data_IF_544974484623
#
_entry.id   IF_544974484623
#
_cell.length_a   1.000
_cell.length_b   1.000
_cell.length_c   1.000
_cell.angle_alpha   90.00
_cell.angle_beta   90.00
_cell.angle_gamma   90.00
#
_symmetry.space_group_name_H-M   'P 1'
#
loop_
_entity.id
_entity.type
_entity.pdbx_description
1 polymer ?
#
# COMPACT_ATOMS: atom_id res chain seq x y z
N UNK A 1 -6.94 -2.88 13.82
CA UNK A 1 -6.06 -3.14 12.46
C UNK A 1 -6.24 -1.98 11.69
N UNK A 2 -4.54 -1.24 11.74
CA UNK A 2 -4.82 0.14 10.78
C UNK A 2 -3.75 -0.36 9.92
N UNK A 3 -3.99 0.03 8.85
CA UNK A 3 -3.15 -0.39 7.41
C UNK A 3 -2.92 0.89 6.40
N UNK A 4 -1.74 0.64 5.85
CA UNK A 4 -1.42 2.41 5.37
C UNK A 4 -0.04 1.92 4.35
N UNK A 5 -0.49 2.34 3.09
CA UNK A 5 0.70 2.46 2.17
C UNK A 5 1.48 3.48 2.39
N UNK A 6 1.50 4.60 3.63
CA UNK A 6 2.10 5.84 3.54
C UNK A 6 3.55 5.57 4.80
N UNK A 7 4.72 5.90 4.14
CA UNK A 7 5.75 6.24 5.42
C UNK A 7 5.45 6.91 5.89
N UNK A 8 4.89 8.16 5.56
CA UNK A 8 4.71 9.76 6.52
C UNK A 8 3.25 8.65 7.52
N UNK A 9 2.75 8.41 7.26
CA UNK A 9 1.73 7.90 8.42
C UNK A 9 2.24 6.78 9.23
N UNK A 10 3.04 6.07 9.01
CA UNK A 10 4.19 5.20 9.81
C UNK A 10 4.95 6.08 10.71
N UNK A 11 5.78 7.24 9.94
CA UNK A 11 6.68 7.96 11.19
C UNK A 11 5.61 8.91 11.55
N UNK A 12 4.63 9.27 11.39
CA UNK A 12 3.87 10.16 11.90
C UNK A 12 3.07 8.71 13.49
N UNK A 13 3.01 7.79 12.98
CA UNK A 13 2.43 7.26 14.14
C UNK A 13 3.30 6.95 15.06
N UNK A 14 4.67 6.74 15.14
CA UNK A 14 5.69 6.31 15.28
C UNK A 14 6.19 7.17 16.40
N UNK A 15 6.01 8.80 16.01
CA UNK A 15 6.21 9.64 16.71
C UNK A 15 5.21 10.23 17.85
N UNK A 16 3.78 10.18 17.19
CA UNK A 16 2.54 10.94 18.02
C UNK A 16 1.66 9.82 18.92
N UNK A 17 2.28 8.42 18.12
CA UNK A 17 1.16 7.21 18.73
C UNK A 17 1.56 5.90 19.30
N UNK A 18 3.04 6.23 20.07
CA UNK A 18 3.79 5.26 19.97
C UNK A 18 2.71 3.82 20.88
N UNK A 19 1.38 4.00 21.21
CA UNK A 19 0.88 2.92 22.18
C UNK A 19 0.35 2.25 21.11
N UNK A 20 0.00 2.77 20.15
CA UNK A 20 -0.82 2.42 18.67
C UNK A 20 -0.32 1.45 17.51
N UNK A 21 1.38 1.12 17.89
CA UNK A 21 2.22 0.41 17.06
C UNK A 21 1.92 -1.00 16.61
N UNK A 22 1.38 -1.64 18.13
CA UNK A 22 1.10 -3.18 17.35
C UNK A 22 -0.37 -3.30 16.96
N UNK A 23 -0.75 -2.15 16.64
CA UNK A 23 -1.96 -2.14 15.99
C UNK A 23 -2.22 -1.73 14.46
N UNK A 24 -1.13 -1.37 14.38
CA UNK A 24 -0.05 -1.35 12.97
C UNK A 24 0.09 -2.57 11.91
N UNK A 25 -0.59 -2.92 10.65
CA UNK A 25 -0.39 -3.99 9.98
C UNK A 25 0.96 -4.56 10.29
N UNK A 26 1.21 -5.39 10.11
CA UNK A 26 2.28 -5.90 9.84
C UNK A 26 2.84 -6.52 8.10
N UNK A 27 1.86 -6.14 7.53
CA UNK A 27 2.35 -5.76 5.63
C UNK A 27 2.75 -4.89 5.61
N UNK A 28 4.25 -4.69 4.76
CA UNK A 28 4.96 -3.60 4.08
C UNK A 28 3.83 -3.11 3.21
N UNK A 29 4.73 -2.06 2.80
CA UNK A 29 3.60 -1.16 1.57
C UNK A 29 4.15 -1.68 0.27
N UNK A 30 2.75 -1.53 -0.70
CA UNK A 30 2.68 -2.68 -1.86
C UNK A 30 3.93 -2.89 -2.61
N UNK A 31 4.85 -1.78 -2.89
CA UNK A 31 5.72 -1.76 -3.58
C UNK A 31 7.32 -2.26 -3.15
N UNK A 32 7.33 -3.04 -1.72
CA UNK A 32 8.35 -3.61 -0.47
C UNK A 32 7.56 -4.94 -0.91
N UNK A 33 6.17 -5.09 -0.69
CA UNK A 33 5.37 -6.24 -1.03
C UNK A 33 6.35 -6.78 -2.22
N UNK A 34 5.95 -6.44 -3.26
CA UNK A 34 5.94 -6.59 -4.83
C UNK A 34 7.64 -6.83 -4.63
N UNK A 35 8.55 -5.77 -3.92
CA UNK A 35 9.70 -6.35 -4.54
C UNK A 35 10.49 -7.85 -3.43
N UNK A 36 9.74 -7.72 -2.58
CA UNK A 36 9.69 -9.64 -1.91
C UNK A 36 9.04 -10.38 -2.64
N UNK A 37 7.89 -10.66 -3.35
CA UNK A 37 7.63 -11.39 -4.32
C UNK A 37 8.39 -11.94 -5.79
N UNK A 38 9.06 -10.52 -6.00
CA UNK A 38 10.14 -10.65 -7.19
C UNK A 38 11.41 -11.24 -7.03
N UNK A 39 12.14 -10.91 -5.71
CA UNK A 39 13.08 -11.24 -5.16
C UNK A 39 12.88 -12.93 -4.63
N UNK A 40 11.87 -13.22 -4.42
CA UNK A 40 11.27 -14.77 -3.58
C UNK A 40 10.84 -15.64 -4.50
N UNK A 41 9.40 -15.71 -5.10
CA UNK A 41 8.89 -16.29 -5.76
C UNK A 41 9.07 -16.20 -7.29
N UNK A 42 8.93 -15.20 -8.11
CA UNK A 42 9.77 -14.95 -9.04
C UNK A 42 11.00 -15.43 -9.33
N UNK A 43 12.00 -15.02 -8.49
CA UNK A 43 12.97 -15.46 -8.80
C UNK A 43 13.24 -16.90 -8.89
N UNK A 44 12.65 -17.95 -7.91
CA UNK A 44 12.43 -19.24 -7.92
C UNK A 44 11.88 -19.48 -9.14
N UNK A 45 10.77 -19.23 -9.14
CA UNK A 45 9.99 -19.68 -10.74
C UNK A 45 10.92 -19.89 -11.83
N UNK A 46 11.72 -18.54 -12.00
CA UNK A 46 12.59 -18.66 -13.36
C UNK A 46 13.83 -19.00 -12.95
N UNK A 47 14.32 -19.30 -11.93
CA UNK A 47 15.93 -19.86 -11.47
C UNK A 47 16.76 -19.19 -11.53
N UNK A 48 15.88 -18.10 -11.22
CA UNK A 48 17.42 -16.42 -11.18
C UNK A 48 17.63 -16.50 -9.46
N UNK A 49 18.90 -16.54 -9.32
CA UNK A 49 19.61 -15.59 -8.06
C UNK A 49 18.87 -14.65 -7.53
N UNK A 50 18.17 -14.49 -6.64
CA UNK A 50 17.90 -13.20 -6.33
C UNK A 50 18.69 -11.99 -5.85
N UNK A 51 20.24 -12.25 -5.42
CA UNK A 51 21.15 -11.28 -5.37
C UNK A 51 21.40 -10.81 -6.66
N UNK A 52 21.04 -11.17 -8.31
CA UNK A 52 21.04 -10.65 -9.37
C UNK A 52 19.62 -9.67 -10.09
N UNK A 53 18.87 -9.89 -8.94
CA UNK A 53 17.75 -9.07 -9.48
C UNK A 53 17.76 -7.62 -8.71
N UNK A 54 18.01 -6.46 -9.26
CA UNK A 54 17.78 -5.40 -8.99
C UNK A 54 16.24 -4.67 -9.16
N UNK A 55 15.81 -4.12 -7.92
CA UNK A 55 14.31 -3.59 -7.86
C UNK A 55 14.56 -1.85 -7.95
N UNK A 56 13.73 -1.64 -8.99
CA UNK A 56 13.94 -0.44 -9.14
C UNK A 56 12.18 0.35 -8.79
N UNK A 57 11.95 1.22 -7.57
CA UNK A 57 10.44 1.76 -7.70
C UNK A 57 10.67 2.79 -8.33
N UNK A 58 9.55 3.02 -9.01
CA UNK A 58 9.48 4.51 -9.31
C UNK A 58 8.14 5.22 -8.90
N UNK A 59 7.92 6.14 -7.86
CA UNK A 59 7.31 7.04 -7.10
C UNK A 59 6.91 8.22 -6.37
N UNK A 60 5.64 8.59 -6.99
CA UNK A 60 5.41 10.51 -6.67
C UNK A 60 6.18 10.64 -5.21
N UNK A 61 6.11 10.06 -4.53
CA UNK A 61 6.37 10.10 -3.00
C UNK A 61 7.57 10.07 -2.80
N UNK A 62 8.26 11.03 -2.38
CA UNK A 62 9.74 10.78 -2.25
C UNK A 62 10.12 10.25 -0.98
N UNK A 63 9.39 10.24 0.42
CA UNK A 63 8.95 9.31 1.27
C UNK A 63 9.30 7.88 1.65
N UNK A 64 8.94 7.79 0.08
CA UNK A 64 9.37 5.88 -0.41
C UNK A 64 10.44 5.73 -0.24
N UNK A 65 11.99 6.78 -0.70
CA UNK A 65 13.08 6.32 -0.38
C UNK A 65 13.50 6.54 0.86
N UNK A 66 12.65 6.66 1.97
CA UNK A 66 13.29 6.80 3.43
C UNK A 66 12.60 5.27 3.57
N UNK A 67 11.21 4.61 3.55
CA UNK A 67 10.85 3.30 3.93
C UNK A 67 11.53 2.53 3.15
N UNK A 68 12.39 2.41 1.78
CA UNK A 68 12.94 1.34 1.22
C UNK A 68 14.68 1.21 2.26
N UNK A 69 15.08 2.62 2.59
CA UNK A 69 16.15 2.47 3.21
C UNK A 69 15.66 1.96 4.88
N UNK A 70 14.87 1.51 5.32
CA UNK A 70 14.38 0.84 7.05
C UNK A 70 14.90 -0.65 6.89
N UNK A 71 15.56 -1.16 8.10
CA UNK A 71 15.98 -2.28 8.36
C UNK A 71 15.11 -3.55 7.93
N UNK A 72 13.83 -3.11 8.58
CA UNK A 72 12.61 -3.99 8.45
C UNK A 72 11.93 -4.47 6.50
N UNK A 73 12.66 -3.65 5.91
CA UNK A 73 12.40 -3.43 4.55
C UNK A 73 13.24 -4.31 3.30
N UNK A 74 13.78 -5.64 4.20
CA UNK A 74 14.76 -6.76 4.15
C UNK A 74 13.78 -8.14 4.26
N UNK A 75 13.65 -8.84 2.99
CA UNK A 75 13.68 -10.23 3.28
C UNK A 75 14.96 -11.38 2.98
N UNK A 76 14.71 -12.31 3.64
CA UNK A 76 16.64 -13.04 3.63
C UNK A 76 17.62 -12.57 3.43
N UNK A 77 18.00 -11.24 4.44
CA UNK A 77 19.07 -10.40 4.11
C UNK A 77 19.37 -9.89 2.61
N UNK A 78 18.20 -9.67 2.19
CA UNK A 78 18.39 -8.68 0.49
C UNK A 78 17.36 -7.46 0.94
N UNK A 79 16.98 -6.89 0.05
CA UNK A 79 16.49 -5.50 0.34
C UNK A 79 15.55 -5.89 -0.70
N UNK A 80 14.13 -5.43 -0.14
CA UNK A 80 12.63 -5.89 -1.22
C UNK A 80 12.72 -4.74 -2.22
N UNK A 81 13.40 -3.71 -2.02
CA UNK A 81 13.48 -2.76 -3.05
C UNK A 81 14.93 -2.19 -3.37
N UNK A 82 15.44 -2.20 -4.14
CA UNK A 82 17.24 -1.82 -3.95
C UNK A 82 16.91 -0.32 -4.20
N UNK A 83 16.46 0.40 -5.07
CA UNK A 83 16.50 1.98 -5.24
C UNK A 83 14.93 2.50 -5.61
N UNK A 84 14.69 3.63 -4.95
CA UNK A 84 13.29 4.50 -5.13
C UNK A 84 13.73 5.66 -6.33
N UNK A 85 13.57 5.69 -7.18
CA UNK A 85 13.51 7.21 -7.74
C UNK A 85 12.21 7.74 -8.11
N UNK A 86 11.83 9.00 -7.97
CA UNK A 86 10.37 10.15 -8.16
C UNK A 86 10.48 9.83 -9.74
N UNK A 87 9.03 10.10 -10.13
CA UNK A 87 8.60 10.30 -11.19
C UNK A 87 9.39 11.76 -11.82
N UNK A 88 9.86 12.28 -10.96
CA UNK A 88 10.25 13.93 -12.00
C UNK A 88 12.40 13.27 -12.15
N UNK A 89 12.80 12.51 -11.07
CA UNK A 89 13.86 11.77 -11.30
C UNK A 89 14.26 11.35 -12.39
N UNK A 90 12.88 10.41 -12.65
CA UNK A 90 12.86 9.38 -14.09
C UNK A 90 12.44 10.25 -15.67
N UNK A 91 11.58 11.35 -15.48
CA UNK A 91 11.83 12.19 -16.01
C UNK A 91 13.15 12.56 -16.59
N UNK A 92 14.02 13.39 -15.68
CA UNK A 92 15.16 13.35 -15.89
C UNK A 92 16.25 13.02 -16.29
N UNK A 93 16.00 11.70 -16.10
CA UNK A 93 16.89 10.80 -16.79
C UNK A 93 16.61 10.61 -18.12
N UNK A 94 15.48 10.14 -18.10
CA UNK A 94 14.92 10.14 -19.50
C UNK A 94 15.65 11.26 -20.40
N UNK A 95 15.56 12.77 -20.04
CA UNK A 95 16.05 13.42 -21.12
C UNK A 95 17.43 13.46 -20.99
N UNK A 96 17.90 13.02 -19.37
CA UNK A 96 19.62 13.41 -19.61
C UNK A 96 20.21 12.12 -21.00
N UNK A 97 19.54 10.64 -21.13
CA UNK A 97 19.59 9.97 -21.99
C UNK A 97 19.68 10.25 -23.54
N UNK A 98 18.80 11.96 -23.65
CA UNK A 98 18.78 12.09 -24.77
C UNK A 98 17.75 11.20 -26.07
N UNK A 99 16.40 10.71 -25.02
CA UNK A 99 15.52 10.13 -25.73
C UNK A 99 14.41 11.04 -25.40
N UNK A 100 14.25 11.19 -27.06
CA UNK A 100 12.74 11.61 -27.65
C UNK A 100 11.44 10.84 -27.19
N UNK A 101 11.15 11.25 -26.01
CA UNK A 101 9.74 10.42 -25.29
C UNK A 101 8.42 10.68 -26.73
N UNK A 102 8.45 11.83 -26.96
CA UNK A 102 7.39 12.08 -27.61
C UNK A 102 7.54 11.31 -29.13
N UNK A 103 8.45 10.93 -29.43
CA UNK A 103 8.68 9.80 -30.45
C UNK A 103 8.89 8.16 -30.61
N UNK A 104 8.86 8.07 -29.40
CA UNK A 104 8.59 6.72 -28.99
C UNK A 104 7.52 5.79 -29.45
N UNK A 105 7.30 4.55 -30.04
CA UNK A 105 6.22 3.84 -30.49
C UNK A 105 5.44 3.26 -29.02
N UNK A 106 4.27 3.21 -28.96
CA UNK A 106 3.47 2.26 -28.02
C UNK A 106 4.23 1.24 -28.17
N UNK A 107 4.25 0.23 -26.62
CA UNK A 107 5.18 -0.86 -26.26
C UNK A 107 4.43 -1.73 -25.83
N UNK A 108 3.98 -2.94 -25.16
CA UNK A 108 3.44 -3.44 -23.80
C UNK A 108 4.55 -3.33 -22.85
N UNK A 109 3.95 -3.36 -21.68
CA UNK A 109 4.44 -4.28 -20.74
C UNK A 109 5.16 -5.65 -20.60
N UNK A 110 6.04 -5.95 -19.83
CA UNK A 110 6.63 -6.85 -19.57
C UNK A 110 5.73 -7.54 -18.41
N UNK A 111 4.64 -8.70 -18.99
CA UNK A 111 4.31 -9.60 -17.79
C UNK A 111 4.30 -10.36 -17.00
N UNK A 112 5.41 -10.63 -15.61
CA UNK A 112 6.11 -10.90 -15.20
C UNK A 112 5.32 -12.28 -14.26
N UNK A 113 4.14 -11.66 -13.92
CA UNK A 113 3.11 -12.32 -13.14
C UNK A 113 1.61 -12.63 -13.00
N UNK A 114 1.62 -12.41 -15.07
CA UNK A 114 -0.31 -12.07 -15.64
C UNK A 114 -0.32 -10.66 -16.07
N UNK A 115 -1.58 -10.91 -15.78
CA UNK A 115 -2.45 -9.39 -16.08
C UNK A 115 -2.59 -9.37 -15.01
N UNK A 116 -2.27 -8.03 -14.39
CA UNK A 116 -2.98 -7.02 -13.15
C UNK A 116 -4.32 -7.56 -13.07
N UNK A 117 -5.22 -7.46 -11.92
CA UNK A 117 -6.29 -7.73 -11.41
C UNK A 117 -6.73 -6.40 -11.21
N UNK A 118 -8.49 -5.94 -11.10
CA UNK A 118 -8.55 -4.77 -10.96
C UNK A 118 -8.48 -4.35 -9.65
N UNK A 119 -8.08 -5.12 -8.61
CA UNK A 119 -7.57 -4.37 -7.24
C UNK A 119 -6.26 -3.14 -7.36
N UNK A 120 -5.40 -3.45 -8.42
CA UNK A 120 -4.80 -2.35 -8.83
C UNK A 120 -5.36 -1.41 -9.06
N UNK A 121 -6.20 -1.22 -10.07
CA UNK A 121 -7.13 0.26 -10.11
C UNK A 121 -7.64 0.94 -8.96
N UNK A 122 -8.32 0.18 -8.54
CA UNK A 122 -9.24 0.54 -7.42
C UNK A 122 -8.23 1.10 -6.14
N UNK A 123 -6.83 0.66 -5.62
CA UNK A 123 -5.72 0.80 -4.94
C UNK A 123 -5.41 2.44 -5.31
N UNK A 124 -5.58 2.88 -6.75
CA UNK A 124 -5.82 4.71 -6.92
C UNK A 124 -6.96 5.91 -6.15
N UNK A 125 -7.29 5.05 -5.32
CA UNK A 125 -8.59 5.60 -4.38
C UNK A 125 -8.21 5.38 -3.18
N UNK A 126 -8.62 6.83 -2.66
CA UNK A 126 -8.38 6.64 -1.25
C UNK A 126 -9.30 5.57 -0.32
N UNK A 127 -8.62 5.18 0.15
CA UNK A 127 -9.09 3.69 1.14
C UNK A 127 -8.96 2.61 0.16
N UNK A 128 -8.90 2.55 -1.01
CA UNK A 128 -8.64 1.83 -2.00
C UNK A 128 -7.98 0.14 -1.29
N UNK A 129 -6.88 0.43 -0.91
CA UNK A 129 -5.99 -1.07 -0.51
C UNK A 129 -6.62 -1.54 0.33
N UNK A 130 -7.41 -0.87 1.42
CA UNK A 130 -8.81 -1.64 2.36
C UNK A 130 -9.61 -2.53 1.74
N UNK A 131 -9.96 -1.86 0.71
CA UNK A 131 -11.36 -1.94 -0.35
C UNK A 131 -11.08 -3.57 -0.70
N UNK A 132 -9.83 -3.60 -1.46
CA UNK A 132 -9.39 -4.84 -2.32
C UNK A 132 -9.07 -5.49 -1.08
N UNK A 133 -8.74 -5.45 -0.31
CA UNK A 133 -8.41 -5.88 0.91
C UNK A 133 -10.01 -6.84 1.65
N UNK A 134 -10.89 -6.41 1.62
CA UNK A 134 -12.20 -6.89 2.07
C UNK A 134 -12.63 -7.08 0.97
N UNK A 135 -12.61 -7.18 -0.29
CA UNK A 135 -13.66 -7.68 -1.00
C UNK A 135 -12.72 -9.10 -1.32
N UNK A 136 -11.57 -9.41 -1.21
CA UNK A 136 -10.52 -10.21 -1.24
C UNK A 136 -10.91 -11.46 -0.20
N UNK A 137 -10.98 -10.66 1.27
CA UNK A 137 -11.40 -11.43 2.53
C UNK A 137 -12.42 -12.19 2.19
N UNK A 138 -13.93 -10.85 1.74
CA UNK A 138 -15.15 -11.19 1.22
C UNK A 138 -15.66 -12.42 0.29
N UNK A 139 -14.81 -12.64 -0.99
CA UNK A 139 -14.88 -13.92 -1.58
C UNK A 139 -14.28 -15.01 -1.13
N UNK A 140 -13.01 -14.96 -0.32
CA UNK A 140 -12.47 -16.14 0.30
C UNK A 140 -13.45 -16.72 1.53
N UNK A 141 -14.01 -16.16 2.42
CA UNK A 141 -15.05 -16.40 3.85
C UNK A 141 -16.03 -16.55 3.44
N UNK A 142 -16.86 -15.78 2.54
CA UNK A 142 -18.43 -15.38 2.29
C UNK A 142 -18.84 -15.94 0.80
N UNK A 143 -18.14 -16.50 0.09
CA UNK A 143 -18.27 -17.03 -1.45
C UNK A 143 -19.02 -16.31 -2.12
N UNK A 144 -19.24 -15.06 -1.67
CA UNK A 144 -20.01 -13.98 -2.25
C UNK A 144 -19.01 -12.97 -2.62
N UNK A 145 -19.07 -12.49 -4.31
CA UNK A 145 -18.20 -11.33 -3.99
C UNK A 145 -19.07 -10.74 -3.80
N UNK A 146 -18.20 -9.12 -3.03
CA UNK A 146 -18.59 -7.82 -2.84
C UNK A 146 -18.43 -6.90 -3.82
N UNK A 147 -19.63 -6.92 -5.20
CA UNK A 147 -19.10 -5.54 -5.67
C UNK A 147 -18.71 -3.69 -5.27
N UNK A 148 -19.23 -3.63 -4.71
CA UNK A 148 -19.25 -2.12 -4.32
C UNK A 148 -19.16 -2.08 -2.67
N UNK A 149 -18.29 -1.39 -1.65
CA UNK A 149 -18.46 -1.18 -0.59
C UNK A 149 -18.82 0.43 -0.72
N UNK A 150 -19.92 0.73 0.20
CA UNK A 150 -20.31 1.69 0.57
C UNK A 150 -20.32 2.30 1.16
N UNK A 151 -19.23 3.97 1.33
CA UNK A 151 -18.55 4.40 2.22
C UNK A 151 -19.86 5.54 2.61
N UNK A 152 -19.58 6.04 4.00
CA UNK A 152 -20.65 7.08 4.32
C UNK A 152 -19.61 8.28 5.23
N UNK A 153 -19.68 9.18 4.90
CA UNK A 153 -19.19 10.53 5.39
C UNK A 153 -19.48 10.58 7.09
N UNK A 154 -18.41 10.58 7.62
CA UNK A 154 -18.77 10.91 8.97
C UNK A 154 -19.25 12.19 9.32
N UNK A 155 -20.49 11.54 9.82
CA UNK A 155 -21.25 13.54 10.17
C UNK A 155 -20.34 14.17 11.05
N UNK A 156 -20.36 15.64 10.69
CA UNK A 156 -19.04 16.63 11.07
C UNK A 156 -17.89 16.56 10.86
N UNK A 157 -17.33 15.44 10.12
CA UNK A 157 -15.77 15.21 10.14
C UNK A 157 -15.44 14.93 8.53
N UNK A 158 -15.03 16.12 8.14
CA UNK A 158 -14.61 16.05 6.46
C UNK A 158 -13.54 15.34 6.54
N UNK A 159 -13.45 14.79 5.39
CA UNK A 159 -12.21 13.53 5.04
C UNK A 159 -11.68 12.01 6.11
N UNK A 160 -13.28 12.04 6.84
CA UNK A 160 -13.01 10.40 7.23
C UNK A 160 -14.68 9.96 6.42
N UNK A 161 -14.21 8.45 6.22
CA UNK A 161 -15.44 8.05 5.64
C UNK A 161 -15.48 6.48 6.53
N UNK A 162 -16.58 6.10 6.49
CA UNK A 162 -17.07 4.42 7.73
C UNK A 162 -17.59 3.75 6.89
N UNK A 163 -17.46 2.62 6.59
CA UNK A 163 -18.67 1.51 6.32
C UNK A 163 -18.66 0.53 7.15
N UNK A 164 -20.11 -0.46 6.89
CA UNK A 164 -19.81 -1.80 7.74
C UNK A 164 -19.78 -2.70 6.33
N UNK A 165 -19.48 -3.73 6.57
CA UNK A 165 -19.24 -4.83 5.37
C UNK A 165 -19.31 -6.33 6.19
N UNK A 166 -20.46 -6.86 5.39
CA UNK A 166 -20.81 -7.71 6.21
C UNK A 166 -19.75 -9.08 5.61
N UNK A 167 -19.19 -9.87 6.47
CA UNK A 167 -18.46 -11.10 5.74
C UNK A 167 -18.16 -12.22 5.94
N UNK A 168 -19.18 -13.17 5.48
CA UNK A 168 -19.60 -14.10 6.15
C UNK A 168 -20.46 -14.42 7.34
N UNK A 169 -21.36 -13.32 7.50
CA UNK A 169 -22.22 -13.21 8.78
C UNK A 169 -21.74 -12.29 10.00
N UNK A 170 -20.29 -12.32 9.59
CA UNK A 170 -19.69 -11.19 10.89
C UNK A 170 -19.85 -9.72 9.91
N UNK A 171 -20.27 -8.42 10.58
CA UNK A 171 -20.28 -7.35 10.48
C UNK A 171 -18.79 -6.61 10.78
N UNK A 172 -17.40 -6.04 10.01
CA UNK A 172 -16.32 -5.67 9.84
C UNK A 172 -16.81 -4.07 9.69
N UNK A 173 -16.29 -2.72 11.01
CA UNK A 173 -16.78 -1.80 10.91
C UNK A 173 -15.56 -1.55 10.39
N UNK A 174 -15.11 -0.11 9.23
CA UNK A 174 -14.09 0.00 8.84
C UNK A 174 -13.82 1.54 8.73
N UNK A 175 -13.33 2.03 8.78
CA UNK A 175 -13.35 3.84 8.55
C UNK A 175 -11.96 4.34 7.80
N UNK A 176 -11.95 4.94 6.86
CA UNK A 176 -11.08 5.57 5.64
C UNK A 176 -10.82 7.14 6.32
N UNK A 177 -9.52 7.39 6.71
CA UNK A 177 -8.97 8.98 7.32
C UNK A 177 -8.34 9.33 6.30
N UNK A 178 -8.48 10.25 5.39
CA UNK A 178 -7.97 10.80 4.57
C UNK A 178 -6.58 12.14 5.16
N UNK A 179 -5.56 12.14 4.70
CA UNK A 179 -4.65 12.63 5.57
C UNK A 179 -4.09 12.79 7.18
N UNK A 180 -3.08 13.40 7.09
CA UNK A 180 -2.50 12.96 8.61
C UNK A 180 -3.04 13.47 9.82
N UNK A 181 -3.83 14.95 9.22
CA UNK A 181 -4.87 16.11 10.42
C UNK A 181 -6.13 14.94 10.77
N UNK A 182 -6.81 14.35 9.92
CA UNK A 182 -7.96 13.57 9.85
C UNK A 182 -7.70 12.17 10.57
N UNK A 183 -6.71 11.28 10.22
CA UNK A 183 -5.75 10.45 10.55
C UNK A 183 -6.10 10.59 12.34
N UNK A 184 -5.56 11.37 12.55
CA UNK A 184 -5.71 11.32 14.27
C UNK A 184 -6.29 11.78 14.68
N UNK A 185 -7.45 11.71 14.30
CA UNK A 185 -9.11 11.97 14.74
C UNK A 185 -9.31 10.43 15.39
N UNK A 186 -9.37 9.70 14.74
CA UNK A 186 -9.98 8.17 15.07
C UNK A 186 -9.14 7.83 15.99
N UNK A 187 -7.92 7.69 15.86
CA UNK A 187 -7.22 7.39 16.75
C UNK A 187 -7.39 7.50 17.94
N UNK A 188 -7.29 9.11 18.24
CA UNK A 188 -7.69 9.70 19.18
C UNK A 188 -8.77 9.30 20.24
N UNK A 189 -10.12 8.87 18.91
CA UNK A 189 -11.49 8.27 19.55
C UNK A 189 -10.90 6.74 20.16
N UNK A 190 -9.92 6.04 19.89
CA UNK A 190 -10.55 4.89 19.86
C UNK A 190 -9.93 4.58 21.31
N UNK A 191 -8.16 5.59 21.40
CA UNK A 191 -8.11 5.53 22.67
C UNK A 191 -8.82 6.00 24.42
N UNK A 192 -9.51 7.14 23.30
CA UNK A 192 -10.76 7.43 24.59
C UNK A 192 -11.69 5.69 25.22
N UNK A 193 -11.99 5.83 24.26
CA UNK A 193 -13.09 4.01 24.26
C UNK A 193 -12.15 3.33 25.47
N UNK A 194 -11.13 3.02 24.54
CA UNK A 194 -10.57 1.73 25.62
C UNK A 194 -10.16 2.21 26.83
N UNK A 195 -9.96 3.24 27.27
CA UNK A 195 -10.08 4.11 28.79
C UNK A 195 -11.51 3.77 29.65
N UNK A 196 -12.55 3.82 28.70
CA UNK A 196 -13.92 3.82 29.33
C UNK A 196 -14.56 2.28 29.65
N UNK A 197 -14.16 1.55 29.26
CA UNK A 197 -13.83 0.25 29.85
C UNK A 197 -13.03 -0.89 30.92
#
# INVERSE_FOLDING_TARGET
MITSCSPGWIKFCEHNFPDFLDNLSSCKSPHEMFGAVIKSYYAKKNNIDPKKIFVVSVMPCVAKKFEAGRPEMESDGLRDVDAVISTRELARMIKQAGIMFDRLPDEEFDVPFERASGAGVIFGATGGVMEAALRTAADTLGGKSVEEIEYNDVRGVEGIKEATVNMGGIDVKVAVAHGLGNARKPVSYTHLRAHET
#
